data_IF_961705338057
#
_entry.id   IF_961705338057
#
_cell.length_a   1.000
_cell.length_b   1.000
_cell.length_c   1.000
_cell.angle_alpha   90.00
_cell.angle_beta   90.00
_cell.angle_gamma   90.00
#
_symmetry.space_group_name_H-M   'P 1'
#
loop_
_entity.id
_entity.type
_entity.pdbx_description
1 polymer ?
#
# COMPACT_ATOMS: atom_id res chain seq x y z
N UNK A 1 -14.22 14.10 -4.97
CA UNK A 1 -14.67 12.84 -5.99
C UNK A 1 -13.23 11.89 -5.56
N UNK A 2 -13.57 10.80 -4.18
CA UNK A 2 -12.51 9.59 -4.55
C UNK A 2 -11.93 9.34 -5.96
N UNK A 3 -10.94 9.45 -6.23
CA UNK A 3 -10.33 8.20 -7.13
C UNK A 3 -10.30 7.02 -7.27
N UNK A 4 -10.95 6.71 -8.15
CA UNK A 4 -11.16 5.12 -8.32
C UNK A 4 -10.36 4.36 -8.88
N UNK A 5 -9.70 3.42 -8.74
CA UNK A 5 -8.69 2.73 -9.54
C UNK A 5 -9.24 1.19 -10.12
N UNK A 6 -8.86 0.72 -10.88
CA UNK A 6 -8.92 -0.44 -11.94
C UNK A 6 -8.31 -2.00 -11.33
N UNK A 7 -8.20 -2.59 -10.31
CA UNK A 7 -7.52 -3.77 -10.46
C UNK A 7 -8.64 -4.92 -10.23
N UNK A 8 -8.05 -5.45 -10.58
CA UNK A 8 -8.21 -7.38 -11.04
C UNK A 8 -9.85 -7.53 -11.45
N UNK A 9 -10.44 -6.28 -12.28
CA UNK A 9 -11.64 -6.29 -12.90
C UNK A 9 -12.71 -5.24 -11.71
N UNK A 10 -12.51 -4.91 -10.50
CA UNK A 10 -12.94 -4.37 -9.41
C UNK A 10 -12.44 -2.96 -9.30
N UNK A 11 -13.65 -1.93 -9.06
CA UNK A 11 -13.64 -0.72 -8.95
C UNK A 11 -13.21 -0.33 -7.73
N UNK A 12 -11.47 -0.10 -7.01
CA UNK A 12 -11.75 -0.10 -5.94
C UNK A 12 -10.99 1.40 -5.37
N UNK A 13 -11.16 1.89 -4.37
CA UNK A 13 -11.49 3.29 -3.89
C UNK A 13 -9.66 3.16 -2.87
N UNK A 14 -8.76 4.33 -2.97
CA UNK A 14 -8.03 4.14 -2.22
C UNK A 14 -8.53 5.06 -0.65
N UNK A 15 -7.85 4.57 0.45
CA UNK A 15 -8.48 4.79 1.78
C UNK A 15 -7.20 5.08 2.86
N UNK A 16 -6.69 6.38 2.97
CA UNK A 16 -5.80 6.40 3.75
C UNK A 16 -5.69 6.24 5.27
N UNK A 17 -5.17 5.30 5.96
CA UNK A 17 -5.51 4.56 7.21
C UNK A 17 -4.13 4.91 8.47
N UNK A 18 -4.44 5.70 9.62
CA UNK A 18 -3.42 5.80 10.40
C UNK A 18 -3.25 4.71 11.59
N UNK A 19 -3.14 3.57 11.59
CA UNK A 19 -3.15 2.55 12.81
C UNK A 19 -2.15 2.88 13.97
N UNK A 20 -3.05 3.37 14.92
CA UNK A 20 -2.56 3.80 15.85
C UNK A 20 -0.98 2.53 16.98
N UNK A 21 -1.67 1.11 16.92
CA UNK A 21 -0.95 0.43 17.18
C UNK A 21 0.63 -0.28 17.08
N UNK A 22 0.85 0.69 15.74
CA UNK A 22 2.06 0.08 14.61
C UNK A 22 2.66 1.25 14.22
N UNK A 23 1.99 2.69 14.88
CA UNK A 23 3.00 3.87 14.68
C UNK A 23 3.17 4.44 13.03
N UNK A 24 2.41 3.72 12.40
CA UNK A 24 2.61 3.48 11.09
C UNK A 24 1.28 4.32 10.27
N UNK A 25 1.36 4.59 8.53
CA UNK A 25 0.43 5.07 7.47
C UNK A 25 -0.07 3.02 7.22
N UNK A 26 -0.94 3.19 7.01
CA UNK A 26 -1.25 2.40 5.82
C UNK A 26 -2.23 2.43 4.59
N UNK A 27 -2.09 2.17 3.62
CA UNK A 27 -3.35 2.55 2.42
C UNK A 27 -4.13 0.90 2.09
N UNK A 28 -5.42 1.72 2.25
CA UNK A 28 -6.85 0.41 2.02
C UNK A 28 -7.19 0.46 0.98
N UNK A 29 -7.22 -0.61 0.18
CA UNK A 29 -7.97 -0.86 -1.04
C UNK A 29 -9.27 -1.35 -0.62
N UNK A 30 -10.19 -0.36 -0.78
CA UNK A 30 -11.49 -1.00 -0.41
C UNK A 30 -12.63 -0.87 -1.67
N UNK A 31 -13.32 -1.71 -1.57
CA UNK A 31 -14.07 -1.82 -3.35
C UNK A 31 -15.55 -1.13 -2.74
N UNK A 32 -16.52 -0.95 -3.46
CA UNK A 32 -17.82 -0.50 -3.61
C UNK A 32 -18.66 -0.96 -2.47
N UNK A 33 -18.66 -2.17 -1.45
CA UNK A 33 -19.25 -2.52 -0.34
C UNK A 33 -18.22 -2.27 0.84
N UNK A 34 -17.42 -1.41 0.87
CA UNK A 34 -16.52 -1.02 1.79
C UNK A 34 -15.69 -2.35 2.02
N UNK A 35 -15.38 -3.54 1.75
CA UNK A 35 -15.06 -4.61 1.89
C UNK A 35 -13.13 -4.40 1.64
N UNK A 36 -12.54 -4.64 2.38
CA UNK A 36 -10.94 -4.33 2.36
C UNK A 36 -10.76 -5.65 1.45
N UNK A 37 -10.05 -5.46 0.11
CA UNK A 37 -9.50 -5.89 -0.71
C UNK A 37 -7.98 -6.44 -0.32
N UNK A 38 -7.16 -5.13 0.16
CA UNK A 38 -5.88 -4.88 -0.04
C UNK A 38 -5.52 -4.33 1.33
N UNK A 39 -4.47 -4.39 2.19
CA UNK A 39 -3.54 -3.70 3.21
C UNK A 39 -1.93 -3.63 2.46
N UNK A 40 -2.40 -2.26 1.68
CA UNK A 40 -1.04 -2.03 1.50
C UNK A 40 -0.19 -1.51 2.73
N UNK A 41 0.38 -2.15 3.68
CA UNK A 41 1.31 -1.66 4.62
C UNK A 41 1.42 -2.43 5.65
N UNK A 42 2.13 -3.48 5.90
CA UNK A 42 2.53 -3.71 7.38
C UNK A 42 3.88 -2.38 7.33
N UNK A 43 4.11 -1.98 8.30
CA UNK A 43 5.04 -1.01 9.10
C UNK A 43 5.35 -2.27 10.50
N UNK A 44 6.61 -2.95 9.95
CA UNK A 44 7.01 -3.64 11.08
C UNK A 44 7.82 -3.12 11.84
N UNK A 45 7.22 -3.51 13.14
CA UNK A 45 8.05 -2.87 14.28
C UNK A 45 9.33 -2.42 14.43
N UNK A 46 10.07 -3.02 13.61
CA UNK A 46 11.20 -2.93 13.40
C UNK A 46 12.24 -1.56 12.48
N UNK A 47 10.83 -1.51 11.53
CA UNK A 47 11.31 -0.30 10.68
C UNK A 47 10.81 1.00 10.63
N UNK A 48 12.28 2.12 10.88
CA UNK A 48 11.36 3.77 11.29
C UNK A 48 11.39 3.80 9.67
N UNK A 49 9.69 4.41 9.21
CA UNK A 49 8.96 4.88 8.00
C UNK A 49 9.05 6.43 7.97
N UNK A 50 9.29 6.79 6.94
CA UNK A 50 9.16 8.30 7.24
C UNK A 50 7.44 8.27 7.65
N UNK A 51 6.51 9.48 7.77
CA UNK A 51 5.36 9.76 7.99
C UNK A 51 4.47 9.58 6.70
N UNK A 52 5.19 9.68 5.25
CA UNK A 52 4.09 9.54 4.27
C UNK A 52 4.52 7.93 3.77
N UNK A 53 5.60 7.39 4.28
CA UNK A 53 6.54 6.46 3.45
C UNK A 53 5.40 4.96 4.20
N UNK A 54 5.19 4.13 2.96
CA UNK A 54 4.86 2.47 3.32
C UNK A 54 5.69 1.50 2.63
N UNK A 55 5.69 0.37 3.14
CA UNK A 55 6.32 -0.61 2.69
C UNK A 55 4.95 -1.69 1.79
N UNK A 56 5.52 -1.77 0.18
CA UNK A 56 4.51 -2.30 -0.49
C UNK A 56 4.92 -3.89 -0.74
N UNK A 57 3.11 -4.37 -0.44
CA UNK A 57 3.56 -6.27 -0.07
C UNK A 57 3.06 -6.07 -1.81
N UNK A 58 3.74 -6.58 -2.69
CA UNK A 58 3.67 -6.78 -3.86
C UNK A 58 3.66 -8.09 -4.84
N UNK A 59 3.16 -9.24 -3.32
CA UNK A 59 3.31 -11.06 -3.89
C UNK A 59 1.42 -11.41 -3.56
N UNK A 60 1.95 -12.53 -3.39
CA UNK A 60 0.47 -13.16 -3.53
C UNK A 60 -0.49 -12.88 -4.46
N UNK A 61 -1.77 -12.92 -3.10
CA UNK A 61 -3.14 -11.99 -4.02
C UNK A 61 -3.01 -10.42 -3.97
N UNK A 62 -1.66 -9.95 -3.61
CA UNK A 62 -1.24 -8.55 -3.75
C UNK A 62 -0.87 -8.25 -5.40
N UNK A 63 -0.10 -9.19 -6.01
CA UNK A 63 0.94 -9.16 -7.43
C UNK A 63 0.56 -8.21 -8.11
N UNK A 64 1.18 -7.34 -8.66
CA UNK A 64 1.12 -6.20 -9.87
C UNK A 64 0.63 -4.70 -9.38
N UNK A 65 0.07 -4.83 -7.75
CA UNK A 65 -0.97 -3.72 -7.33
C UNK A 65 -0.07 -2.31 -7.09
N UNK A 66 1.58 -2.71 -7.26
CA UNK A 66 2.38 -2.07 -6.08
C UNK A 66 2.55 -0.49 -8.11
N UNK A 67 2.38 -1.53 -9.57
CA UNK A 67 2.84 -0.85 -10.28
C UNK A 67 1.46 -0.13 -10.86
N UNK A 68 0.28 -0.55 -10.13
CA UNK A 68 -1.09 0.09 -10.82
C UNK A 68 -1.45 1.13 -9.58
N UNK A 69 -0.60 1.44 -8.41
CA UNK A 69 -0.88 2.20 -7.30
C UNK A 69 0.53 3.74 -8.33
N UNK A 70 1.69 3.19 -8.82
CA UNK A 70 2.92 3.73 -9.32
C UNK A 70 1.90 4.88 -10.54
N UNK A 71 1.44 4.09 -11.49
CA UNK A 71 0.99 4.25 -12.62
C UNK A 71 0.09 5.75 -12.42
N UNK A 72 -1.12 5.15 -11.35
CA UNK A 72 -2.15 6.34 -11.13
C UNK A 72 -2.13 7.26 -9.84
N UNK A 73 -0.67 7.28 -9.52
CA UNK A 73 -0.05 8.34 -9.31
C UNK A 73 -0.19 8.24 -7.74
N UNK A 74 -0.30 7.49 -6.70
CA UNK A 74 -0.75 7.38 -5.40
C UNK A 74 0.23 7.08 -4.76
N UNK A 75 1.43 6.51 -5.64
CA UNK A 75 2.62 5.84 -4.84
C UNK A 75 3.81 6.70 -5.41
N UNK A 76 4.94 6.52 -4.96
CA UNK A 76 6.28 7.19 -5.56
C UNK A 76 7.35 6.14 -5.09
N UNK A 77 7.99 5.34 -5.77
CA UNK A 77 9.26 4.62 -5.66
C UNK A 77 9.96 5.50 -4.62
N UNK A 78 11.00 4.86 -3.32
CA UNK A 78 11.71 5.50 -3.19
C UNK A 78 13.09 5.18 -3.50
N UNK A 79 13.35 4.01 -4.21
CA UNK A 79 14.25 2.93 -4.18
C UNK A 79 15.09 2.45 -3.06
N UNK A 80 14.71 2.27 -1.64
CA UNK A 80 14.67 2.13 -0.55
C UNK A 80 14.06 0.55 -0.33
N UNK A 81 14.45 -0.69 -0.19
CA UNK A 81 13.88 -1.94 -0.11
C UNK A 81 14.45 -2.31 1.24
N UNK A 82 13.30 -3.17 1.82
CA UNK A 82 13.12 -4.04 3.22
C UNK A 82 12.50 -5.43 3.00
N UNK A 83 13.46 -6.08 3.79
CA UNK A 83 13.25 -7.63 3.45
C UNK A 83 12.26 -8.10 4.45
N UNK A 84 10.97 -8.15 4.10
CA UNK A 84 9.78 -9.21 5.20
C UNK A 84 9.43 -10.40 4.98
N UNK A 85 9.94 -11.56 5.93
CA UNK A 85 9.81 -13.05 5.57
C UNK A 85 10.08 -13.40 4.41
N UNK A 86 11.40 -12.97 4.06
CA UNK A 86 12.21 -13.72 3.05
C UNK A 86 11.68 -12.67 1.49
N UNK A 87 10.72 -11.75 1.64
CA UNK A 87 10.46 -11.27 0.06
C UNK A 87 10.95 -9.79 0.58
N UNK A 88 11.30 -9.55 -0.54
CA UNK A 88 12.10 -7.93 -0.80
C UNK A 88 10.75 -7.04 -1.49
N UNK A 89 10.50 -6.16 -0.52
CA UNK A 89 9.61 -4.85 -0.53
C UNK A 89 10.05 -3.74 -0.89
N UNK A 90 9.44 -3.15 -1.74
CA UNK A 90 10.05 -1.54 -1.90
C UNK A 90 9.22 -0.68 -0.84
N UNK A 91 9.68 0.53 -0.10
CA UNK A 91 9.40 1.44 0.65
C UNK A 91 9.00 2.70 -0.50
N UNK A 92 7.49 2.96 -0.89
CA UNK A 92 7.33 4.12 -1.52
C UNK A 92 6.99 4.89 -1.02
N UNK A 93 6.97 6.08 -1.19
CA UNK A 93 5.42 7.55 -0.38
C UNK A 93 4.35 7.69 -1.06
N UNK A 94 3.63 7.80 -0.13
CA UNK A 94 2.03 7.97 -0.71
C UNK A 94 1.75 9.52 -0.71
N UNK A 95 0.87 10.06 -2.18
CA UNK A 95 1.09 11.43 -2.23
C UNK A 95 -0.82 11.22 -1.63
#
# INVERSE_FOLDING_TARGET
MARKIKWQGEKLRLVKRHFVNIGGMTVLLIDETNFPHLIVSLNPKNYILEPNEIIVKDFGDNHGIKDVLISEKYLIPTGKWVEIKNELCEICKVL
#
